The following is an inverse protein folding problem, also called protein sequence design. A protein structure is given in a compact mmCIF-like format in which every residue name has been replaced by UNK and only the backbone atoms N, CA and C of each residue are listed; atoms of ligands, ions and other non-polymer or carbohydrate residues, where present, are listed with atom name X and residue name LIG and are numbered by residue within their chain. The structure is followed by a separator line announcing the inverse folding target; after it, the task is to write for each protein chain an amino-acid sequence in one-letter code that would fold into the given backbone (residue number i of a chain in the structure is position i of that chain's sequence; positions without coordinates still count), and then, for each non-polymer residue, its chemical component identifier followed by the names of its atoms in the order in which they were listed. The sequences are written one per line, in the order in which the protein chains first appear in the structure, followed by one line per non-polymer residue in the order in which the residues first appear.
data_IF_725095187621
#
_entry.id   IF_725095187621
#
_cell.length_a   1.000
_cell.length_b   1.000
_cell.length_c   1.000
_cell.angle_alpha   90.00
_cell.angle_beta   90.00
_cell.angle_gamma   90.00
#
_symmetry.space_group_name_H-M   'P 1'
#
loop_
_entity.id
_entity.type
_entity.pdbx_description
1 polymer ?
#
# COMPACT_ATOMS: atom_id res chain seq x y z
N UNK A 1 10.77 -3.99 12.87
CA UNK A 1 9.52 -4.75 12.79
C UNK A 1 8.82 -4.14 11.36
N UNK A 2 9.03 -5.12 10.79
CA UNK A 2 8.77 -4.74 9.11
C UNK A 2 7.13 -4.67 9.04
N UNK A 3 6.39 -3.68 8.04
CA UNK A 3 4.93 -3.81 7.69
C UNK A 3 5.34 -3.57 6.53
N UNK A 4 4.35 -4.46 5.72
CA UNK A 4 4.09 -4.29 4.47
C UNK A 4 2.49 -3.00 4.16
N UNK A 5 2.64 -1.92 3.45
CA UNK A 5 1.98 -1.23 3.23
C UNK A 5 1.52 -0.70 1.97
N UNK A 6 0.56 -0.33 1.57
CA UNK A 6 -0.18 -0.66 0.36
C UNK A 6 -0.31 0.90 -0.18
N UNK A 7 -0.62 0.69 -1.22
CA UNK A 7 -1.14 1.94 -2.04
C UNK A 7 -1.84 3.57 -1.17
N UNK A 8 -3.32 2.26 -0.49
CA UNK A 8 -3.54 3.65 0.23
C UNK A 8 -3.24 4.40 1.23
N UNK A 9 -2.41 3.69 1.95
CA UNK A 9 -1.34 4.30 2.85
C UNK A 9 -0.63 5.54 2.50
N UNK A 10 0.16 4.94 1.52
CA UNK A 10 0.79 6.21 0.77
C UNK A 10 0.20 7.60 0.28
N UNK A 11 -0.71 6.88 -0.48
CA UNK A 11 -2.00 8.09 -0.75
C UNK A 11 -2.12 9.31 0.28
N UNK A 12 -2.96 8.35 1.09
CA UNK A 12 -3.55 9.19 2.56
C UNK A 12 -2.44 10.01 3.10
N UNK A 13 -0.81 9.53 3.74
CA UNK A 13 0.00 10.23 3.98
C UNK A 13 0.29 11.66 2.75
N UNK A 14 0.53 11.16 1.53
CA UNK A 14 0.86 12.10 0.63
C UNK A 14 -0.09 13.41 0.08
N UNK A 15 -1.23 13.16 0.44
CA UNK A 15 -2.46 14.41 0.05
C UNK A 15 -2.98 14.51 1.67
N UNK A 16 -2.80 14.47 2.36
CA UNK A 16 -2.63 14.83 3.61
C UNK A 16 -4.47 14.22 4.02
N UNK A 17 -4.95 13.31 4.49
CA UNK A 17 -6.25 12.02 4.44
C UNK A 17 -6.34 12.64 5.71
N UNK A 18 -7.41 12.43 6.45
CA UNK A 18 -7.66 12.35 7.70
C UNK A 18 -7.01 11.64 8.63
N UNK A 19 -6.59 10.18 8.23
CA UNK A 19 -5.70 8.84 8.99
C UNK A 19 -4.22 9.34 8.85
N UNK A 20 -3.70 10.70 8.25
CA UNK A 20 -2.14 10.79 8.14
C UNK A 20 -1.95 10.44 8.90
N UNK A 21 -2.24 11.74 10.54
CA UNK A 21 -1.55 11.43 11.75
C UNK A 21 -1.47 9.94 12.42
N UNK A 22 -2.27 9.23 12.32
CA UNK A 22 -2.47 8.00 12.92
C UNK A 22 -1.52 6.91 11.95
N UNK A 23 -1.64 6.88 10.08
CA UNK A 23 -0.75 6.34 9.35
C UNK A 23 0.70 6.59 10.30
N UNK A 24 1.07 7.55 10.24
CA UNK A 24 2.73 8.11 10.96
C UNK A 24 2.82 7.65 12.06
N UNK A 25 1.65 7.63 12.85
CA UNK A 25 1.79 7.15 14.46
C UNK A 25 1.85 5.57 14.32
N UNK A 26 1.52 4.90 13.70
CA UNK A 26 1.52 3.37 13.27
C UNK A 26 2.81 2.63 12.91
N UNK A 27 3.16 3.73 11.99
CA UNK A 27 4.50 2.84 11.14
C UNK A 27 5.90 3.50 12.09
N UNK A 28 5.40 4.79 12.83
CA UNK A 28 7.10 4.93 13.53
C UNK A 28 7.79 4.28 13.80
N UNK A 29 9.16 3.87 13.35
CA UNK A 29 9.69 2.85 13.76
C UNK A 29 10.01 2.00 13.30
N UNK A 30 9.00 1.58 12.03
CA UNK A 30 8.85 0.08 11.37
C UNK A 30 9.70 0.14 10.12
N UNK A 31 10.36 -0.69 9.89
CA UNK A 31 10.77 -0.86 8.27
C UNK A 31 9.49 -1.10 7.31
N UNK A 32 9.43 -0.02 6.55
CA UNK A 32 8.35 -0.42 5.61
C UNK A 32 8.77 -1.07 4.35
N UNK A 33 7.62 -2.09 3.85
CA UNK A 33 7.79 -2.30 3.20
C UNK A 33 6.85 -2.59 1.76
N UNK A 34 6.96 -2.83 0.91
CA UNK A 34 6.15 -3.58 -0.16
C UNK A 34 6.20 -3.83 -1.38
N UNK A 35 5.72 -4.49 -2.27
CA UNK A 35 5.68 -5.02 -3.91
C UNK A 35 5.72 -3.80 -4.71
N UNK A 36 6.61 -3.75 -5.54
CA UNK A 36 7.27 -3.05 -6.78
C UNK A 36 6.20 -2.68 -7.58
N UNK A 37 5.20 -3.05 -7.40
CA UNK A 37 3.81 -2.39 -8.13
C UNK A 37 3.66 -1.10 -7.89
N UNK A 38 3.54 -0.77 -6.11
CA UNK A 38 3.36 0.11 -5.38
C UNK A 38 3.55 1.36 -5.93
N UNK A 39 5.18 1.25 -6.52
CA UNK A 39 5.57 2.77 -7.21
C UNK A 39 4.66 3.04 -8.52
N UNK A 40 4.03 2.12 -9.42
CA UNK A 40 3.71 2.64 -10.21
C UNK A 40 2.25 2.95 -10.00
N UNK A 41 1.70 2.27 -9.21
CA UNK A 41 0.14 2.72 -8.87
C UNK A 41 0.14 3.98 -8.16
N UNK A 42 1.49 4.35 -7.12
CA UNK A 42 1.08 5.27 -6.76
C UNK A 42 1.31 6.93 -8.06
N UNK A 43 2.39 6.31 -8.88
CA UNK A 43 1.82 7.06 -10.39
C UNK A 43 0.39 7.16 -11.40
N UNK A 44 -0.44 5.84 -11.19
CA UNK A 44 -1.44 5.33 -11.54
C UNK A 44 -2.48 6.48 -10.69
N UNK A 45 -2.33 6.61 -9.34
CA UNK A 45 -3.43 7.14 -8.42
C UNK A 45 -3.39 9.02 -8.69
N UNK A 46 -1.99 9.55 -8.67
CA UNK A 46 -1.86 10.73 -9.60
C UNK A 46 -2.64 11.14 -10.93
N UNK A 47 -2.63 10.58 -11.29
CA UNK A 47 -2.94 10.46 -12.73
C UNK A 47 -4.24 10.54 -12.84
N UNK A 48 -4.98 9.86 -12.14
CA UNK A 48 -6.33 9.61 -11.83
C UNK A 48 -6.78 11.05 -10.93
N UNK A 49 -6.02 11.74 -10.19
CA UNK A 49 -6.21 12.66 -9.68
C UNK A 49 -6.20 14.08 -10.42
N UNK A 50 -4.87 14.31 -11.49
CA UNK A 50 -4.97 15.10 -12.54
C UNK A 50 -6.04 15.20 -13.52
N UNK A 51 -6.40 13.88 -14.11
CA UNK A 51 -7.32 13.90 -14.86
C UNK A 51 -9.06 14.21 -14.07
N UNK A 52 -8.94 14.16 -13.02
CA UNK A 52 -10.30 14.57 -12.29
C UNK A 52 -10.02 15.84 -11.58
N UNK A 53 -9.31 16.58 -12.28
CA UNK A 53 -8.55 18.45 -11.81
C UNK A 53 -8.74 18.32 -10.23
N UNK A 54 -8.72 17.11 -9.10
CA UNK A 54 -8.78 16.80 -8.16
C UNK A 54 -6.83 18.03 -7.19
N UNK A 55 -6.20 17.62 -8.39
CA UNK A 55 -4.73 18.02 -7.77
C UNK A 55 -4.30 18.92 -9.05
N UNK A 56 -3.61 19.57 -8.72
CA UNK A 56 -2.31 20.20 -9.45
C UNK A 56 -1.00 19.64 -10.06
N UNK A 57 -0.40 20.12 -11.11
CA UNK A 57 0.75 19.42 -11.57
C UNK A 57 1.59 19.87 -10.22
N UNK A 58 1.76 20.80 -9.96
CA UNK A 58 2.53 21.57 -8.67
C UNK A 58 2.42 20.81 -7.35
N UNK A 59 1.11 20.37 -7.31
CA UNK A 59 0.97 19.93 -6.20
C UNK A 59 1.45 18.23 -5.72
N UNK A 60 1.17 18.09 -7.28
CA UNK A 60 1.63 16.40 -7.42
C UNK A 60 3.49 16.25 -7.28
N UNK A 61 3.75 17.48 -7.70
CA UNK A 61 5.74 17.28 -7.49
C UNK A 61 5.80 17.48 -6.23
N UNK A 62 5.21 18.03 -5.45
CA UNK A 62 5.38 18.22 -4.27
C UNK A 62 5.28 17.25 -3.49
N UNK A 63 3.82 16.38 -3.95
CA UNK A 63 3.74 15.03 -2.80
C UNK A 63 4.77 14.14 -3.47
N UNK A 64 5.45 14.10 -5.04
CA UNK A 64 6.09 13.37 -5.45
C UNK A 64 7.85 13.28 -4.33
N UNK A 65 8.02 14.75 -4.18
CA UNK A 65 9.12 14.95 -3.59
C UNK A 65 8.98 14.52 -2.04
N UNK A 66 8.20 14.55 -1.31
CA UNK A 66 7.53 13.64 -0.32
C UNK A 66 7.63 12.44 0.04
N UNK A 67 7.22 11.87 -1.41
CA UNK A 67 7.33 10.44 -1.44
C UNK A 67 8.34 9.78 -1.64
N UNK A 68 9.32 10.20 -2.71
CA UNK A 68 10.78 10.18 -2.48
C UNK A 68 11.93 10.41 -1.19
N UNK A 69 11.45 11.08 -0.36
CA UNK A 69 11.76 11.13 1.47
C UNK A 69 11.79 9.77 1.63
N UNK A 70 10.32 8.95 1.61
CA UNK A 70 9.91 8.08 2.44
C UNK A 70 10.30 6.70 2.08
N UNK A 71 11.56 6.21 3.19
CA UNK A 71 12.47 5.19 3.81
C UNK A 71 11.79 3.85 3.24
N UNK A 72 10.97 3.71 2.15
CA UNK A 72 10.63 2.16 1.65
C UNK A 72 11.41 1.83 1.12
N UNK A 73 11.21 -0.08 1.12
CA UNK A 73 11.35 -0.58 0.50
C UNK A 73 10.85 -1.82 -0.41
N UNK A 74 11.23 -1.54 -1.99
CA UNK A 74 10.41 -2.43 -2.32
C UNK A 74 10.85 -4.09 -2.43
N UNK A 75 10.21 -5.11 -2.79
CA UNK A 75 9.98 -6.59 -3.15
C UNK A 75 9.36 -6.99 -4.24
N UNK A 76 10.26 -8.20 -5.16
CA UNK A 76 9.86 -8.72 -6.16
C UNK A 76 9.23 -9.92 -5.30
N UNK A 77 7.61 -10.17 -6.06
CA UNK A 77 6.68 -11.28 -5.61
C UNK A 77 6.99 -11.89 -6.87
N UNK A 78 6.51 -13.29 -6.52
CA UNK A 78 6.01 -14.24 -7.09
C UNK A 78 5.01 -14.41 -7.90
N UNK A 79 5.18 -14.70 -8.97
CA UNK A 79 3.79 -14.62 -10.19
C UNK A 79 2.49 -15.48 -9.73
N UNK A 80 3.28 -16.62 -9.68
CA UNK A 80 2.36 -18.36 -9.47
C UNK A 80 1.94 -18.21 -8.01
N UNK A 81 2.75 -17.54 -7.14
CA UNK A 81 2.04 -17.48 -5.36
C UNK A 81 1.25 -16.11 -5.70
N UNK A 82 1.41 -15.42 -6.43
CA UNK A 82 -0.11 -14.51 -6.60
C UNK A 82 -1.40 -14.30 -7.11
N UNK A 83 -0.77 -15.39 -8.62
CA UNK A 83 -2.08 -16.01 -9.35
C UNK A 83 -2.84 -17.01 -8.34
N UNK A 84 -2.15 -17.63 -7.63
CA UNK A 84 -3.03 -18.49 -6.52
C UNK A 84 -4.07 -17.95 -5.71
N UNK A 85 -3.03 -16.79 -5.26
CA UNK A 85 -4.01 -16.16 -4.32
C UNK A 85 -5.57 -15.27 -4.58
N UNK A 86 -5.02 -14.51 -6.07
CA UNK A 86 -6.34 -14.40 -7.21
C UNK A 86 -7.33 -15.35 -7.27
N UNK A 87 -7.00 -16.57 -7.34
CA UNK A 87 -7.68 -17.51 -7.81
C UNK A 87 -8.70 -18.03 -6.12
N UNK A 88 -8.02 -17.47 -4.96
CA UNK A 88 -8.69 -17.64 -3.95
C UNK A 88 -9.36 -17.27 -3.76
N UNK A 89 -8.98 -15.53 -3.48
CA UNK A 89 -10.02 -14.22 -3.05
C UNK A 89 -10.68 -13.96 -4.04
N UNK A 90 -10.47 -14.12 -5.12
CA UNK A 90 -10.99 -13.72 -6.49
C UNK A 90 -10.86 -11.63 -6.31
N UNK A 91 -9.72 -11.76 -5.86
CA UNK A 91 -8.96 -10.32 -6.03
C UNK A 91 -8.34 -10.03 -7.18
N UNK A 92 -7.80 -8.72 -8.01
CA UNK A 92 -6.95 -8.42 -9.04
C UNK A 92 -5.72 -8.72 -8.56
N UNK A 93 -4.66 -9.24 -9.39
CA UNK A 93 -3.07 -9.04 -9.26
C UNK A 93 -2.38 -7.92 -8.68
N UNK A 94 -3.04 -6.74 -8.43
CA UNK A 94 -2.30 -6.07 -8.16
C UNK A 94 -2.62 -5.34 -6.45
N UNK A 95 -4.39 -6.00 -5.88
CA UNK A 95 -4.22 -6.13 -4.85
C UNK A 95 -3.60 -7.44 -3.87
N UNK A 96 -3.50 -8.54 -4.63
CA UNK A 96 -2.88 -9.92 -4.67
C UNK A 96 -1.35 -9.70 -4.13
N UNK A 97 -0.98 -9.01 -5.03
CA UNK A 97 0.84 -8.31 -4.73
C UNK A 97 1.09 -8.29 -3.25
N UNK A 98 0.43 -7.63 -2.40
CA UNK A 98 0.44 -7.24 -1.00
C UNK A 98 0.43 -8.22 -0.29
N UNK A 99 -0.77 -8.75 -0.60
CA UNK A 99 -0.89 -10.24 0.50
C UNK A 99 0.40 -11.19 -0.18
N UNK A 100 0.80 -11.44 -1.07
CA UNK A 100 1.89 -12.69 -1.59
C UNK A 100 3.24 -11.71 -1.11
N UNK A 101 3.66 -10.51 -0.91
CA UNK A 101 4.39 -9.46 -0.15
C UNK A 101 4.80 -10.30 1.14
N UNK A 102 3.35 -9.89 1.98
CA UNK A 102 3.30 -9.96 3.27
C UNK A 102 3.54 -11.31 3.60
N UNK A 103 2.65 -12.56 3.33
CA UNK A 103 3.41 -13.74 3.34
C UNK A 103 4.91 -14.22 3.21
N UNK A 104 5.05 -13.81 1.94
CA UNK A 104 6.64 -13.85 1.88
C UNK A 104 7.51 -13.21 3.18
N UNK A 105 7.26 -12.00 3.51
CA UNK A 105 8.18 -11.52 4.49
C UNK A 105 7.72 -11.70 5.64
N UNK A 106 7.03 -12.86 6.23
CA UNK A 106 6.08 -13.03 7.44
C UNK A 106 6.02 -11.78 8.60
N UNK A 107 5.20 -10.79 7.90
CA UNK A 107 5.18 -9.34 8.18
C UNK A 107 3.66 -9.18 7.88
N UNK A 108 2.92 -7.95 9.11
CA UNK A 108 2.22 -7.98 9.34
C UNK A 108 1.62 -6.64 7.42
N UNK A 109 0.23 -6.16 7.08
CA UNK A 109 -0.04 -5.25 6.15
C UNK A 109 -1.34 -4.60 6.86
N UNK A 110 -0.74 -3.10 6.27
CA UNK A 110 -1.42 -2.03 7.09
C UNK A 110 -2.67 -1.35 5.88
N UNK A 111 -3.03 -1.20 5.87
CA UNK A 111 -4.54 -1.09 4.68
C UNK A 111 -5.22 -0.11 4.78
N UNK A 112 -5.71 0.89 4.23
CA UNK A 112 -7.06 1.28 4.37
C UNK A 112 -8.00 1.10 3.46
N UNK A 113 -7.95 0.10 2.49
CA UNK A 113 -8.95 -0.62 2.09
C UNK A 113 -9.16 -1.95 2.94
N UNK A 114 -10.48 -2.32 3.08
CA UNK A 114 -11.19 -3.18 4.20
C UNK A 114 -11.06 -4.18 3.35
N UNK A 115 -11.23 -4.28 2.05
CA UNK A 115 -11.79 -5.74 1.30
C UNK A 115 -10.10 -6.28 0.92
N UNK A 116 -9.04 -5.64 0.90
CA UNK A 116 -7.91 -6.41 1.13
C UNK A 116 -7.58 -6.53 2.30
N UNK A 117 -7.67 -5.81 3.20
CA UNK A 117 -7.40 -6.47 4.48
C UNK A 117 -8.52 -7.95 4.76
N UNK A 118 -9.21 -7.68 4.50
CA UNK A 118 -10.48 -8.94 4.78
C UNK A 118 -10.06 -10.30 3.80
N UNK A 119 -9.24 -9.94 2.52
CA UNK A 119 -8.33 -10.99 1.62
C UNK A 119 -7.42 -11.46 2.06
N UNK A 120 -6.56 -10.50 3.13
CA UNK A 120 -5.35 -10.91 3.77
C UNK A 120 -5.22 -11.67 5.23
N UNK A 121 -6.43 -11.19 6.06
CA UNK A 121 -6.49 -12.13 6.57
C UNK A 121 -7.12 -13.32 6.45
N UNK A 122 -7.97 -13.79 5.43
CA UNK A 122 -8.16 -14.98 5.14
C UNK A 122 -7.08 -16.21 4.35
N UNK A 123 -6.04 -14.90 4.07
CA UNK A 123 -5.07 -15.88 3.27
C UNK A 123 -3.91 -15.99 4.69
N UNK A 124 -4.17 -15.66 5.81
CA UNK A 124 -3.07 -15.72 6.89
C UNK A 124 -1.98 -14.76 7.26
N UNK A 125 -2.51 -13.39 6.63
CA UNK A 125 -1.82 -12.49 7.28
C UNK A 125 -1.79 -11.83 7.99
N UNK A 126 -1.72 -11.51 8.80
CA UNK A 126 -1.48 -10.19 10.46
C UNK A 126 -1.88 -9.41 9.63
N UNK A 127 -3.53 -8.43 9.87
CA UNK A 127 -3.65 -7.01 9.66
C UNK A 127 -3.49 -6.24 10.82
N UNK A 128 -3.09 -4.34 10.03
CA UNK A 128 -2.87 -3.49 10.87
C UNK A 128 -4.75 -2.99 10.50
N UNK A 129 -5.23 -2.86 11.18
CA UNK A 129 -6.06 -1.42 10.84
C UNK A 129 -6.00 -0.12 11.85
N UNK A 130 -6.05 0.83 10.83
CA UNK A 130 -6.26 2.17 11.23
C UNK A 130 -7.08 2.55 12.31
N UNK A 131 -8.37 2.29 11.64
CA UNK A 131 -9.10 2.10 13.26
C UNK A 131 -9.09 1.31 14.03
N UNK A 132 -10.12 1.43 15.29
CA UNK A 132 -10.09 -0.24 16.17
C UNK A 132 -11.45 -1.07 15.69
#
# INVERSE_FOLDING_TARGET
MKIVIDTSVIIAVLTNEKHRQRLIELTKGADLVAPSSLHWEVGNAFSAMLKKRRITLEQTCGALAAYAGIALRFYEVNLKETLSLCAKTNLYAYDAYFIACALRLKSPLLSLDNVLLSAAGVSGVSIIKVQP
#
